data_IF_101331217534
#
_entry.id   IF_101331217534
#
_cell.length_a   1.000
_cell.length_b   1.000
_cell.length_c   1.000
_cell.angle_alpha   90.00
_cell.angle_beta   90.00
_cell.angle_gamma   90.00
#
_symmetry.space_group_name_H-M   'P 1'
#
loop_
_entity.id
_entity.type
_entity.pdbx_description
1 polymer ?
#
# COMPACT_ATOMS: atom_id res chain seq x y z
N UNK A 1 8.53 24.45 15.29
CA UNK A 1 8.51 23.17 14.52
C UNK A 1 7.79 23.16 13.59
N UNK A 2 8.52 23.07 12.67
CA UNK A 2 8.03 23.45 11.24
C UNK A 2 8.07 22.01 10.35
N UNK A 3 6.84 21.91 9.57
CA UNK A 3 6.82 20.21 8.82
C UNK A 3 7.73 20.44 7.79
N UNK A 4 8.34 19.10 7.70
CA UNK A 4 9.38 19.51 6.18
C UNK A 4 8.14 19.09 5.07
N UNK A 5 8.56 19.73 4.33
CA UNK A 5 7.64 19.89 2.87
C UNK A 5 8.07 19.45 1.86
N UNK A 6 7.58 18.38 1.27
CA UNK A 6 8.32 17.76 0.18
C UNK A 6 7.90 18.19 -1.23
N UNK A 7 7.96 17.92 -2.23
CA UNK A 7 7.45 17.82 -3.32
C UNK A 7 6.56 16.90 -4.09
N UNK A 8 5.62 16.54 -4.87
CA UNK A 8 4.99 14.93 -4.90
C UNK A 8 5.86 13.93 -5.81
N UNK A 9 7.05 13.51 -4.67
CA UNK A 9 8.28 13.06 -5.09
C UNK A 9 8.20 11.34 -5.19
N UNK A 10 7.67 11.25 -4.23
CA UNK A 10 7.11 9.90 -4.21
C UNK A 10 5.45 9.06 -4.33
N UNK A 11 4.91 7.73 -4.49
CA UNK A 11 4.07 7.40 -4.21
C UNK A 11 3.92 6.99 -2.09
N UNK A 12 3.17 7.98 -1.67
CA UNK A 12 3.07 8.21 -0.25
C UNK A 12 3.63 7.11 0.71
N UNK A 13 3.98 6.09 0.06
CA UNK A 13 3.95 4.60 1.03
C UNK A 13 5.71 4.51 0.42
N UNK A 14 6.67 5.47 0.33
CA UNK A 14 8.06 5.21 -0.02
C UNK A 14 8.75 6.31 0.65
N UNK A 15 9.81 6.11 1.38
CA UNK A 15 10.40 7.43 2.08
C UNK A 15 11.38 7.89 0.61
N UNK A 16 11.08 9.51 0.48
CA UNK A 16 11.94 9.80 -0.59
C UNK A 16 12.99 8.71 -0.67
N UNK A 17 14.00 9.04 -1.81
CA UNK A 17 15.35 8.20 -2.04
C UNK A 17 16.40 9.77 -1.70
N UNK A 18 17.74 9.07 -1.84
CA UNK A 18 17.81 10.29 -1.46
C UNK A 18 18.71 10.58 -3.33
N UNK A 19 18.47 11.76 -4.09
CA UNK A 19 18.43 11.84 -5.42
C UNK A 19 20.07 12.09 -5.78
N UNK A 20 20.41 11.09 -6.93
CA UNK A 20 21.76 11.25 -7.23
C UNK A 20 21.68 12.50 -8.20
N UNK A 21 20.46 12.18 -8.64
CA UNK A 21 20.19 13.31 -10.36
C UNK A 21 18.79 14.61 -9.19
N UNK A 22 19.30 15.03 -8.06
CA UNK A 22 18.38 15.60 -7.95
C UNK A 22 18.57 17.36 -8.77
N UNK A 23 17.38 18.07 -9.17
CA UNK A 23 17.63 19.10 -9.77
C UNK A 23 18.16 20.05 -9.14
N UNK A 24 18.80 20.96 -10.25
CA UNK A 24 19.52 22.23 -9.61
C UNK A 24 19.13 23.39 -8.84
N UNK A 25 19.66 22.99 -7.56
CA UNK A 25 18.64 24.38 -6.45
C UNK A 25 19.91 25.41 -5.81
N UNK A 26 19.39 26.56 -5.79
CA UNK A 26 20.08 27.75 -5.15
C UNK A 26 19.60 28.29 -3.99
N UNK A 27 19.85 28.65 -3.27
CA UNK A 27 19.27 28.86 -1.82
C UNK A 27 19.53 30.31 -1.89
N UNK A 28 18.55 31.18 -1.76
CA UNK A 28 18.40 32.35 -1.94
C UNK A 28 17.85 33.15 -0.33
N UNK A 29 17.69 32.44 0.30
CA UNK A 29 17.71 33.21 1.93
C UNK A 29 17.92 32.20 2.43
N UNK A 30 18.83 32.25 4.12
CA UNK A 30 18.49 31.71 5.26
C UNK A 30 18.09 32.62 6.72
N UNK A 31 17.40 32.45 6.94
CA UNK A 31 17.22 33.15 8.18
C UNK A 31 16.53 32.43 9.35
N UNK A 32 16.82 32.99 10.81
CA UNK A 32 16.63 32.31 11.83
C UNK A 32 15.97 32.94 12.81
N UNK A 33 14.63 33.27 12.93
CA UNK A 33 13.22 33.57 13.59
C UNK A 33 13.35 32.78 15.13
N UNK A 34 13.76 33.45 16.75
CA UNK A 34 14.10 32.73 17.26
C UNK A 34 14.52 31.26 17.68
N UNK A 35 13.36 30.06 17.23
CA UNK A 35 13.87 28.50 17.47
C UNK A 35 13.56 28.19 16.19
N UNK A 36 13.51 29.01 14.84
CA UNK A 36 12.81 28.37 13.52
C UNK A 36 13.86 28.73 12.35
N UNK A 37 14.44 27.95 11.39
CA UNK A 37 15.51 28.01 10.37
C UNK A 37 14.28 27.82 9.40
N UNK A 38 14.58 28.79 8.97
CA UNK A 38 13.88 29.21 7.63
C UNK A 38 14.63 29.46 6.52
N UNK A 39 14.65 28.67 5.20
CA UNK A 39 15.71 28.77 4.07
C UNK A 39 14.80 28.84 2.67
N UNK A 40 14.91 29.62 1.99
CA UNK A 40 14.54 30.01 0.49
C UNK A 40 15.35 29.28 -0.27
N UNK A 41 14.09 28.15 -0.99
CA UNK A 41 15.31 27.56 -2.43
C UNK A 41 14.25 27.76 -3.31
N UNK A 42 15.41 27.86 -4.41
CA UNK A 42 14.87 27.76 -5.88
C UNK A 42 15.59 26.89 -6.57
N UNK A 43 14.36 25.85 -6.85
CA UNK A 43 15.00 24.53 -7.71
C UNK A 43 14.55 25.08 -9.03
N UNK A 44 15.70 24.72 -9.80
CA UNK A 44 15.93 24.70 -11.42
C UNK A 44 15.39 23.47 -12.08
N UNK A 45 14.48 23.64 -12.78
CA UNK A 45 13.95 22.90 -14.10
C UNK A 45 13.32 21.26 -12.83
N UNK A 46 12.55 21.98 -11.97
CA UNK A 46 12.21 20.47 -11.01
C UNK A 46 11.23 19.77 -11.44
N UNK A 47 10.84 20.41 -12.77
CA UNK A 47 9.27 19.53 -13.22
C UNK A 47 9.99 18.12 -14.22
N UNK A 48 11.65 18.63 -14.21
CA UNK A 48 11.76 17.53 -15.11
C UNK A 48 12.76 15.85 -14.54
N UNK A 49 12.59 16.42 -13.21
CA UNK A 49 13.27 15.14 -11.91
C UNK A 49 12.74 13.94 -12.12
N UNK A 50 12.78 13.14 -12.57
CA UNK A 50 12.74 11.41 -12.66
C UNK A 50 11.81 10.95 -11.72
N UNK A 51 10.73 10.57 -12.07
CA UNK A 51 9.76 9.89 -11.01
C UNK A 51 8.62 11.11 -10.54
N UNK A 52 8.51 12.42 -10.62
CA UNK A 52 8.28 13.37 -10.50
C UNK A 52 6.56 13.78 -11.02
N UNK A 53 5.77 14.02 -9.78
CA UNK A 53 4.39 14.18 -10.94
C UNK A 53 4.44 15.78 -10.58
N UNK A 54 5.17 16.46 -10.55
CA UNK A 54 5.27 18.20 -9.96
C UNK A 54 5.16 18.85 -11.39
N UNK A 55 4.21 19.35 -11.40
CA UNK A 55 3.55 20.61 -12.45
C UNK A 55 3.43 21.96 -12.24
N UNK A 56 4.70 22.67 -12.55
CA UNK A 56 5.14 24.41 -12.05
C UNK A 56 3.91 25.02 -12.87
N UNK A 57 3.05 24.61 -13.61
CA UNK A 57 1.73 25.14 -14.11
C UNK A 57 0.33 25.24 -13.21
N UNK A 58 0.66 23.93 -12.56
CA UNK A 58 -0.91 23.59 -12.10
C UNK A 58 -0.82 24.66 -10.56
N UNK A 59 -2.45 25.20 -10.46
CA UNK A 59 -3.04 26.29 -9.67
C UNK A 59 -3.09 25.27 -8.39
N UNK A 60 -3.43 23.86 -8.25
CA UNK A 60 -3.71 22.71 -7.53
C UNK A 60 -2.98 21.50 -7.23
N UNK A 61 -2.20 21.56 -6.99
CA UNK A 61 -0.84 20.44 -6.27
C UNK A 61 -1.20 19.76 -5.35
N UNK A 62 -1.10 18.58 -4.90
CA UNK A 62 -0.74 17.82 -3.67
C UNK A 62 0.59 17.71 -3.15
N UNK A 63 0.99 18.07 -1.82
CA UNK A 63 2.21 17.64 -1.90
C UNK A 63 2.33 17.21 -0.33
N UNK A 64 3.66 16.71 0.20
CA UNK A 64 4.03 15.44 1.12
C UNK A 64 4.16 16.09 2.12
N UNK A 65 3.83 15.82 3.31
CA UNK A 65 4.59 16.37 4.54
C UNK A 65 4.90 15.59 5.94
N UNK A 66 5.96 15.72 6.07
CA UNK A 66 6.76 14.86 7.57
C UNK A 66 7.23 15.54 9.04
N UNK A 67 7.16 15.45 9.85
CA UNK A 67 7.76 15.66 11.51
C UNK A 67 7.51 14.99 12.25
N UNK A 68 8.76 14.98 12.81
CA UNK A 68 8.70 13.93 14.39
C UNK A 68 8.47 14.99 15.32
N UNK A 69 7.59 14.87 16.53
CA UNK A 69 7.22 15.43 17.00
C UNK A 69 7.78 14.89 18.54
N UNK A 70 8.57 13.55 18.62
CA UNK A 70 9.46 13.29 19.87
C UNK A 70 10.71 13.54 19.45
N UNK A 71 11.25 14.26 18.41
CA UNK A 71 12.13 14.33 18.26
C UNK A 71 13.03 15.93 18.07
N UNK A 72 13.43 16.79 18.82
CA UNK A 72 13.86 18.08 18.58
C UNK A 72 14.84 18.06 17.60
N UNK A 73 14.92 18.37 16.46
CA UNK A 73 15.62 18.43 15.38
C UNK A 73 16.58 20.31 15.58
N UNK A 74 17.51 20.10 16.53
CA UNK A 74 17.78 22.09 16.97
C UNK A 74 19.30 21.73 16.56
N UNK A 75 20.05 21.39 16.02
CA UNK A 75 21.30 20.76 15.52
C UNK A 75 21.53 21.13 13.80
N UNK A 76 22.78 21.43 13.61
CA UNK A 76 23.48 21.48 11.68
C UNK A 76 24.41 20.53 11.65
N UNK A 77 24.52 19.93 12.90
CA UNK A 77 25.75 18.44 12.97
C UNK A 77 25.21 17.30 11.83
N UNK A 78 25.41 17.27 10.83
CA UNK A 78 25.40 16.21 9.59
C UNK A 78 25.26 14.99 10.43
N UNK A 79 25.91 14.52 11.38
CA UNK A 79 26.27 13.39 11.83
C UNK A 79 24.87 12.57 12.83
N UNK A 80 23.74 13.73 12.95
CA UNK A 80 22.83 13.03 13.56
C UNK A 80 21.71 12.20 13.60
N UNK A 81 21.26 10.98 14.20
CA UNK A 81 20.52 10.56 13.85
C UNK A 81 19.14 11.05 13.04
N UNK A 82 18.70 10.92 12.19
CA UNK A 82 17.56 11.00 11.86
C UNK A 82 17.06 9.65 11.95
N UNK A 83 15.63 10.29 12.32
CA UNK A 83 14.64 8.88 12.60
C UNK A 83 13.23 9.55 11.99
N UNK A 84 12.73 8.23 12.08
CA UNK A 84 11.06 8.13 11.08
C UNK A 84 10.42 9.56 12.07
N UNK A 85 9.27 10.26 11.01
CA UNK A 85 8.27 11.43 11.23
C UNK A 85 7.33 10.03 11.94
N UNK A 86 6.78 11.16 13.44
CA UNK A 86 5.98 10.42 13.64
C UNK A 86 4.60 11.27 13.39
N UNK A 87 4.25 12.23 12.87
CA UNK A 87 3.50 13.02 11.85
C UNK A 87 3.78 12.92 10.38
N UNK A 88 2.85 12.34 9.67
CA UNK A 88 3.23 12.33 7.92
C UNK A 88 1.89 12.92 7.43
N UNK A 89 1.92 13.18 6.37
CA UNK A 89 0.67 12.92 5.29
C UNK A 89 0.70 13.87 3.79
N UNK A 90 -0.41 13.95 3.29
CA UNK A 90 -0.28 14.99 1.95
C UNK A 90 -0.91 16.17 2.51
N UNK A 91 -0.23 17.06 2.90
CA UNK A 91 -0.41 18.70 3.19
C UNK A 91 -0.83 19.29 1.76
N UNK A 92 -1.71 19.87 1.88
CA UNK A 92 -2.59 21.39 1.27
C UNK A 92 -2.31 22.13 1.43
N UNK A 93 -0.86 22.78 0.54
CA UNK A 93 -0.57 24.04 1.40
C UNK A 93 -0.96 25.25 0.48
N UNK A 94 -2.19 26.12 1.44
CA UNK A 94 -2.30 27.48 0.42
C UNK A 94 -0.89 28.55 1.33
N UNK A 95 -0.78 29.38 0.69
CA UNK A 95 -0.02 30.78 0.27
C UNK A 95 -0.85 31.89 0.53
N UNK A 96 -1.64 32.18 1.42
CA UNK A 96 -2.75 33.30 1.32
C UNK A 96 -1.82 34.71 2.16
N UNK A 97 -1.96 36.32 1.66
CA UNK A 97 -1.76 36.93 2.75
C UNK A 97 -2.79 37.08 3.89
N UNK A 98 -1.73 37.57 5.09
CA UNK A 98 -2.70 37.58 6.53
C UNK A 98 -4.00 37.65 6.41
N UNK A 99 -4.29 38.46 6.00
CA UNK A 99 -5.43 39.52 6.25
C UNK A 99 -6.91 39.24 5.82
N UNK A 100 -7.20 37.77 5.17
CA UNK A 100 -7.97 36.79 4.97
C UNK A 100 -8.45 35.62 5.73
N UNK A 101 -7.88 34.84 7.06
CA UNK A 101 -7.94 33.82 7.85
C UNK A 101 -9.15 34.25 8.68
N UNK A 102 -10.37 33.63 8.11
CA UNK A 102 -11.39 33.62 8.99
C UNK A 102 -10.97 32.61 10.00
N UNK A 103 -11.31 32.80 11.64
CA UNK A 103 -10.37 32.15 12.36
C UNK A 103 -11.86 30.79 13.12
N UNK A 104 -11.95 30.24 11.83
CA UNK A 104 -13.26 28.97 12.05
C UNK A 104 -12.84 27.60 11.69
N UNK A 105 -12.44 26.86 12.17
CA UNK A 105 -12.89 25.31 12.29
C UNK A 105 -11.41 24.42 10.72
N UNK A 106 -10.61 23.81 11.35
CA UNK A 106 -9.70 23.31 10.48
C UNK A 106 -10.62 21.97 9.72
N UNK A 107 -11.54 22.22 8.53
CA UNK A 107 -12.02 21.49 7.54
C UNK A 107 -10.76 21.06 6.46
N UNK A 108 -10.99 19.49 6.95
CA UNK A 108 -9.20 18.89 6.00
C UNK A 108 -9.60 18.76 4.57
N UNK A 109 -10.28 19.37 3.83
CA UNK A 109 -10.94 18.85 2.27
C UNK A 109 -10.72 20.07 1.19
N UNK A 110 -9.74 21.66 1.47
CA UNK A 110 -9.49 22.17 0.17
C UNK A 110 -8.57 23.03 0.61
N UNK A 111 -7.23 22.45 0.21
CA UNK A 111 -5.93 23.22 -0.01
C UNK A 111 -5.22 22.65 -1.30
N UNK A 112 -4.77 23.61 -2.10
CA UNK A 112 -4.24 23.30 -2.69
C UNK A 112 -2.70 24.14 -3.22
N UNK A 113 -1.55 23.82 -3.63
CA UNK A 113 -0.42 24.68 -3.82
C UNK A 113 -0.57 25.33 -4.76
N UNK A 114 -0.53 26.75 -4.95
CA UNK A 114 -0.58 26.99 -6.78
C UNK A 114 1.14 27.57 -6.97
N UNK A 115 1.19 26.73 -7.64
CA UNK A 115 2.52 26.72 -8.05
C UNK A 115 2.86 28.00 -9.16
N UNK A 116 2.13 28.94 -9.56
CA UNK A 116 1.63 29.79 -10.26
C UNK A 116 2.08 31.08 -9.51
N UNK A 117 2.11 31.00 -8.18
CA UNK A 117 2.14 31.64 -7.32
C UNK A 117 3.44 32.31 -6.54
N UNK A 118 3.96 33.01 -6.49
CA UNK A 118 5.26 33.57 -5.93
C UNK A 118 5.13 34.17 -4.42
N UNK A 119 5.03 33.99 -3.20
CA UNK A 119 5.21 34.66 -2.59
C UNK A 119 6.13 35.55 -1.86
N UNK A 120 6.00 36.75 -1.66
CA UNK A 120 7.54 37.58 -1.78
C UNK A 120 7.06 38.80 -0.60
N UNK A 121 7.14 38.68 0.54
CA UNK A 121 7.20 39.53 1.31
C UNK A 121 8.34 40.48 1.48
N UNK A 122 9.24 40.01 0.84
CA UNK A 122 10.80 41.23 0.33
C UNK A 122 10.65 41.86 -0.05
N UNK A 123 10.20 42.85 0.30
CA UNK A 123 10.45 44.38 -0.66
C UNK A 123 11.99 44.61 -1.22
N UNK A 124 12.76 44.02 -0.86
CA UNK A 124 13.72 44.21 -1.68
C UNK A 124 14.55 43.60 -2.08
N UNK A 125 13.79 42.68 -3.11
CA UNK A 125 14.91 42.15 -4.11
C UNK A 125 14.30 43.00 -5.48
N UNK A 126 15.54 43.51 -6.32
CA UNK A 126 15.32 44.19 -7.64
C UNK A 126 14.67 43.84 -8.59
N UNK A 127 14.33 44.55 -10.04
CA UNK A 127 13.40 44.03 -10.41
C UNK A 127 13.95 42.53 -11.33
N UNK A 128 12.75 41.46 -10.81
CA UNK A 128 13.02 40.34 -11.54
C UNK A 128 12.99 40.06 -13.26
N UNK A 129 14.29 40.40 -13.67
CA UNK A 129 14.42 40.10 -15.00
C UNK A 129 14.42 38.53 -15.00
N UNK A 130 13.03 38.01 -15.69
CA UNK A 130 13.04 36.33 -16.10
C UNK A 130 14.70 36.00 -16.84
N UNK A 131 15.18 35.37 -15.94
CA UNK A 131 16.42 34.37 -16.54
C UNK A 131 16.07 34.20 -17.68
N UNK A 132 17.00 34.22 -18.98
CA UNK A 132 16.20 33.62 -20.12
C UNK A 132 16.00 32.43 -19.76
N UNK A 133 15.54 31.93 -21.00
CA UNK A 133 15.16 30.11 -20.80
C UNK A 133 16.15 29.77 -21.77
N UNK A 134 17.32 30.42 -21.51
CA UNK A 134 18.49 29.85 -22.30
C UNK A 134 18.72 28.07 -21.44
N UNK A 135 18.01 27.00 -21.70
CA UNK A 135 18.67 25.80 -21.33
C UNK A 135 19.68 25.13 -21.78
N UNK A 136 20.70 25.73 -20.74
CA UNK A 136 22.08 25.17 -21.28
C UNK A 136 22.07 23.79 -20.40
N UNK A 137 21.47 22.48 -21.11
CA UNK A 137 22.20 21.51 -20.81
C UNK A 137 23.70 21.40 -20.25
N UNK A 138 24.10 21.66 -18.94
CA UNK A 138 25.60 21.01 -18.82
C UNK A 138 25.84 19.76 -18.63
N UNK A 139 25.98 19.31 -20.06
CA UNK A 139 26.62 18.21 -20.11
C UNK A 139 27.66 17.67 -19.76
N UNK A 140 27.97 17.63 -18.56
CA UNK A 140 28.93 16.87 -17.93
C UNK A 140 29.98 15.34 -18.90
N UNK A 141 30.97 15.51 -19.29
CA UNK A 141 31.45 14.50 -20.27
C UNK A 141 31.15 13.16 -19.05
N UNK A 142 30.54 12.44 -20.62
CA UNK A 142 30.17 11.15 -19.99
C UNK A 142 30.48 10.10 -19.17
N UNK A 143 30.26 9.65 -17.92
CA UNK A 143 30.71 8.70 -17.14
C UNK A 143 29.51 8.06 -17.23
N UNK A 144 29.51 7.28 -18.04
CA UNK A 144 28.63 5.78 -18.11
C UNK A 144 28.80 4.53 -17.40
N UNK A 145 28.53 5.84 -15.84
CA UNK A 145 27.92 4.50 -15.04
C UNK A 145 27.18 3.56 -15.05
N UNK A 146 27.18 2.64 -15.47
CA UNK A 146 25.85 1.65 -15.00
C UNK A 146 26.08 0.76 -13.63
N UNK A 147 25.76 1.88 -12.93
CA UNK A 147 25.50 1.55 -11.61
C UNK A 147 23.94 0.15 -11.79
N UNK A 148 24.15 -0.43 -11.37
CA UNK A 148 23.28 -1.54 -11.28
C UNK A 148 22.82 -1.69 -10.13
N UNK A 149 22.52 -0.01 -9.26
CA UNK A 149 21.58 -0.16 -8.13
C UNK A 149 20.48 -1.44 -7.94
N UNK A 150 20.58 -2.22 -6.88
CA UNK A 150 19.66 -3.25 -6.75
C UNK A 150 18.89 -2.62 -6.06
N UNK A 151 17.68 -2.31 -6.87
CA UNK A 151 16.80 -1.23 -5.94
C UNK A 151 15.72 -2.54 -5.21
N UNK A 152 16.17 -2.68 -4.12
CA UNK A 152 15.52 -3.58 -2.71
C UNK A 152 14.27 -3.18 -3.24
N UNK A 153 12.96 -4.44 -3.20
CA UNK A 153 11.81 -3.70 -3.02
C UNK A 153 11.32 -3.35 -1.73
N UNK A 154 10.39 -2.40 -1.86
CA UNK A 154 9.98 -1.75 -0.37
C UNK A 154 9.43 -2.45 0.26
N UNK A 155 9.28 -2.68 1.75
CA UNK A 155 8.72 -3.70 2.66
C UNK A 155 7.24 -3.18 1.94
N UNK A 156 6.41 -2.42 2.04
CA UNK A 156 4.97 -2.36 2.10
C UNK A 156 4.43 -3.07 0.35
N UNK A 157 5.43 -2.91 -0.82
CA UNK A 157 5.73 -3.84 -1.93
C UNK A 157 5.77 -5.20 -1.65
N UNK A 158 6.39 -5.96 -0.69
CA UNK A 158 6.46 -7.14 -0.28
C UNK A 158 5.16 -7.27 0.67
N UNK A 159 4.84 -6.58 1.75
CA UNK A 159 3.46 -6.98 2.46
C UNK A 159 2.66 -7.59 1.52
N UNK A 160 2.10 -6.17 0.48
CA UNK A 160 0.90 -6.12 -0.77
C UNK A 160 1.36 -7.67 -1.39
N UNK A 161 2.57 -8.10 -1.98
CA UNK A 161 2.77 -9.01 -2.53
C UNK A 161 2.51 -10.21 -2.03
N UNK A 162 2.91 -10.75 -0.99
CA UNK A 162 2.95 -12.03 0.12
C UNK A 162 1.47 -11.89 0.01
N UNK A 163 0.47 -10.90 0.68
CA UNK A 163 -0.82 -10.74 0.91
C UNK A 163 -1.76 -11.10 -0.12
N UNK A 164 -1.17 -10.48 -1.42
CA UNK A 164 -1.92 -10.70 -2.38
C UNK A 164 -2.22 -12.16 -3.03
N UNK A 165 -0.49 -12.77 -3.01
CA UNK A 165 -0.44 -14.30 -3.35
C UNK A 165 -1.59 -15.63 -1.90
N UNK A 166 -1.38 -14.68 -1.07
CA UNK A 166 -2.00 -15.79 0.35
C UNK A 166 -3.40 -15.52 -0.53
N UNK A 167 -4.19 -14.63 -0.40
CA UNK A 167 -5.40 -14.11 -0.36
C UNK A 167 -5.90 -14.29 -2.11
N UNK A 168 -5.55 -13.86 -2.87
CA UNK A 168 -5.85 -13.89 -4.51
C UNK A 168 -5.51 -15.47 -5.46
N UNK A 169 -4.74 -16.20 -4.64
CA UNK A 169 -4.38 -17.25 -5.39
C UNK A 169 -3.90 -18.43 -4.04
N UNK A 170 -3.77 -18.89 -3.46
CA UNK A 170 -3.20 -19.70 -2.23
C UNK A 170 -4.51 -20.38 -1.76
N UNK A 171 -5.25 -19.31 -1.32
CA UNK A 171 -6.70 -19.54 -0.29
C UNK A 171 -7.30 -20.48 -1.49
N UNK A 172 -7.61 -19.50 -2.65
CA UNK A 172 -8.95 -19.78 -3.21
C UNK A 172 -8.69 -20.95 -3.59
N UNK A 173 -7.43 -21.40 -4.34
CA UNK A 173 -6.74 -22.87 -4.75
C UNK A 173 -6.86 -23.63 -3.56
N UNK A 174 -6.68 -23.91 -2.36
CA UNK A 174 -7.23 -24.60 -1.85
C UNK A 174 -8.05 -25.39 -1.40
N UNK A 175 -9.46 -23.97 -1.66
CA UNK A 175 -10.60 -24.14 -1.33
C UNK A 175 -11.24 -24.96 -2.98
N UNK A 176 -10.47 -24.77 -3.86
CA UNK A 176 -10.80 -25.31 -5.11
C UNK A 176 -10.66 -26.66 -5.21
N UNK A 177 -9.23 -27.26 -4.71
CA UNK A 177 -9.04 -28.59 -4.44
C UNK A 177 -9.86 -29.31 -3.37
N UNK A 178 -10.16 -28.60 -2.64
CA UNK A 178 -11.19 -29.78 -1.27
C UNK A 178 -12.17 -29.91 -2.40
N UNK A 179 -12.98 -28.83 -3.25
CA UNK A 179 -13.96 -29.40 -4.26
C UNK A 179 -14.33 -30.51 -4.86
N UNK A 180 -13.22 -30.32 -5.49
CA UNK A 180 -12.87 -31.52 -6.36
C UNK A 180 -13.04 -32.96 -6.38
N UNK A 181 -12.57 -33.04 -4.88
CA UNK A 181 -13.19 -34.13 -3.97
C UNK A 181 -11.84 -35.77 -4.67
N UNK A 182 -11.22 -35.39 -4.74
CA UNK A 182 -9.38 -36.30 -5.50
C UNK A 182 -9.34 -36.72 -4.15
N UNK A 183 -8.73 -37.65 -3.98
CA UNK A 183 -8.40 -38.49 -2.90
C UNK A 183 -6.95 -37.81 -2.31
N UNK A 184 -6.15 -37.32 -2.50
CA UNK A 184 -5.31 -36.73 -2.48
C UNK A 184 -5.68 -35.06 -1.60
N UNK A 185 -6.72 -34.96 -2.22
CA UNK A 185 -7.70 -33.52 -1.92
C UNK A 185 -7.40 -33.08 -0.54
N UNK A 186 -7.37 -33.48 0.66
CA UNK A 186 -6.85 -33.73 1.72
C UNK A 186 -5.56 -33.07 1.98
N UNK A 187 -4.67 -34.12 1.07
CA UNK A 187 -3.24 -33.75 1.66
C UNK A 187 -2.97 -32.15 0.73
N UNK A 188 -3.24 -32.27 -0.44
CA UNK A 188 -3.13 -30.91 -1.12
C UNK A 188 -4.01 -29.44 -0.70
N UNK A 189 -5.11 -29.62 -0.04
CA UNK A 189 -5.29 -28.59 1.08
C UNK A 189 -4.74 -28.53 2.06
N UNK A 190 -4.16 -28.83 3.12
CA UNK A 190 -3.73 -28.46 4.06
C UNK A 190 -2.38 -28.13 3.66
N UNK A 191 -1.27 -28.85 3.07
CA UNK A 191 -0.31 -28.17 2.41
C UNK A 191 -0.40 -26.62 1.86
N UNK A 192 -1.03 -26.12 0.67
CA UNK A 192 -1.62 -24.75 0.41
C UNK A 192 -2.01 -24.17 1.84
N UNK A 193 -2.87 -24.57 2.69
CA UNK A 193 -3.47 -23.43 3.76
C UNK A 193 -1.99 -23.38 4.69
N UNK A 194 -1.41 -24.23 5.28
CA UNK A 194 -0.11 -23.62 5.60
C UNK A 194 0.81 -22.64 5.27
N UNK A 195 1.10 -23.33 4.03
CA UNK A 195 1.86 -21.90 3.21
C UNK A 195 1.25 -20.42 2.69
N UNK A 196 -0.56 -21.21 2.24
CA UNK A 196 -0.88 -19.39 2.69
C UNK A 196 -0.89 -18.56 3.58
N UNK A 197 -0.87 -19.61 5.22
CA UNK A 197 -1.54 -18.73 6.00
C UNK A 197 0.63 -18.46 6.28
N UNK A 198 1.37 -18.80 6.15
CA UNK A 198 2.78 -18.46 6.48
C UNK A 198 3.21 -17.23 5.48
N UNK A 199 2.77 -17.31 4.47
CA UNK A 199 2.82 -15.97 3.55
C UNK A 199 2.15 -15.05 4.10
N UNK A 200 0.64 -15.11 4.22
CA UNK A 200 -0.02 -14.08 5.06
C UNK A 200 0.04 -13.43 6.11
N UNK A 201 0.91 -13.96 6.98
CA UNK A 201 1.66 -14.30 8.39
C UNK A 201 2.65 -12.81 8.17
N UNK A 202 3.75 -13.65 7.36
CA UNK A 202 5.01 -12.93 7.02
C UNK A 202 4.15 -11.44 6.53
N UNK A 203 3.39 -11.20 5.13
CA UNK A 203 3.00 -10.55 4.76
C UNK A 203 2.08 -9.28 6.22
N UNK A 204 1.60 -9.56 6.89
CA UNK A 204 1.00 -8.89 7.93
C UNK A 204 2.08 -8.46 9.08
N UNK A 205 3.23 -9.08 9.31
CA UNK A 205 4.11 -9.33 10.53
C UNK A 205 5.15 -7.86 9.44
N UNK A 206 5.37 -8.02 8.09
CA UNK A 206 6.11 -6.54 7.50
C UNK A 206 5.56 -5.56 7.66
N UNK A 207 4.27 -5.54 7.14
CA UNK A 207 3.07 -4.17 7.45
C UNK A 207 3.25 -3.68 8.68
N UNK A 208 3.13 -4.68 9.89
CA UNK A 208 2.97 -4.50 11.36
C UNK A 208 4.50 -3.90 11.85
N UNK A 209 5.16 -4.60 11.26
CA UNK A 209 6.66 -3.81 11.22
C UNK A 209 6.98 -2.45 10.47
N UNK A 210 6.81 -1.97 9.81
CA UNK A 210 6.61 -0.99 8.96
C UNK A 210 6.20 0.26 8.97
N UNK A 211 4.80 -0.18 9.74
CA UNK A 211 4.05 1.18 9.90
C UNK A 211 4.16 0.91 11.63
N UNK A 212 4.91 0.46 12.11
CA UNK A 212 5.26 0.34 13.72
C UNK A 212 4.12 0.34 14.66
N UNK A 213 3.05 -0.39 14.27
CA UNK A 213 1.70 -0.10 14.29
C UNK A 213 1.30 1.08 15.55
N UNK A 214 1.33 1.95 14.59
CA UNK A 214 0.59 3.15 14.45
C UNK A 214 -0.57 3.17 13.85
N UNK A 215 -1.79 2.99 15.24
CA UNK A 215 -2.64 2.87 14.50
C UNK A 215 -3.54 3.98 14.40
N UNK A 216 -4.55 4.84 12.96
CA UNK A 216 -4.90 6.16 13.29
C UNK A 216 -6.58 5.62 13.04
N UNK A 217 -7.34 5.71 14.12
CA UNK A 217 -8.59 5.17 14.55
C UNK A 217 -9.57 5.64 13.36
N UNK A 218 -9.86 7.14 13.40
CA UNK A 218 -10.87 7.36 12.20
C UNK A 218 -10.13 7.27 10.55
N UNK A 219 -8.87 6.73 10.16
CA UNK A 219 -8.41 6.96 9.37
C UNK A 219 -8.68 5.64 7.96
N UNK A 220 -8.47 5.85 6.81
CA UNK A 220 -8.33 4.29 6.28
C UNK A 220 -7.38 3.50 6.56
N UNK A 221 -6.71 3.88 7.08
CA UNK A 221 -5.11 3.33 7.36
C UNK A 221 -5.75 2.33 8.91
N UNK A 222 -5.52 3.31 9.54
CA UNK A 222 -6.10 2.57 10.76
C UNK A 222 -7.31 1.23 10.64
N UNK A 223 -8.44 1.62 9.85
CA UNK A 223 -9.18 0.75 9.46
C UNK A 223 -8.75 -0.70 8.32
N UNK A 224 -7.47 -0.81 8.12
CA UNK A 224 -6.78 -1.68 7.34
C UNK A 224 -5.84 -2.28 8.53
N UNK A 225 -5.23 -1.91 9.07
CA UNK A 225 -4.55 -2.34 10.19
C UNK A 225 -5.44 -3.10 11.14
N UNK A 226 -6.38 -2.55 11.58
CA UNK A 226 -7.35 -3.58 12.73
C UNK A 226 -7.68 -4.76 12.26
N UNK A 227 -8.58 -4.23 10.80
CA UNK A 227 -9.25 -5.05 9.64
C UNK A 227 -8.05 -6.15 9.57
N UNK A 228 -7.07 -6.26 9.20
CA UNK A 228 -5.73 -6.79 8.96
C UNK A 228 -5.21 -7.68 10.44
N UNK A 229 -5.52 -7.52 11.44
CA UNK A 229 -5.19 -7.99 13.02
C UNK A 229 -6.10 -8.73 13.28
N UNK A 230 -7.18 -8.46 12.87
CA UNK A 230 -8.57 -9.56 12.97
C UNK A 230 -8.45 -10.66 12.33
N UNK A 231 -8.01 -10.29 11.10
CA UNK A 231 -7.87 -11.19 9.74
C UNK A 231 -6.82 -12.51 10.43
N UNK A 232 -5.50 -11.81 10.65
CA UNK A 232 -4.51 -12.55 11.17
C UNK A 232 -4.88 -13.35 12.24
N UNK A 233 -5.73 -12.94 13.75
CA UNK A 233 -6.37 -13.78 14.73
C UNK A 233 -7.10 -14.61 14.07
N UNK A 234 -8.28 -14.35 13.15
CA UNK A 234 -8.97 -15.37 12.28
C UNK A 234 -7.86 -16.62 11.50
N UNK A 235 -7.11 -16.11 10.93
CA UNK A 235 -6.46 -17.19 10.47
C UNK A 235 -5.17 -18.30 11.06
N UNK A 236 -5.09 -18.00 12.24
CA UNK A 236 -4.29 -18.25 13.32
C UNK A 236 -5.18 -19.69 13.82
N UNK A 237 -6.44 -19.36 13.99
CA UNK A 237 -7.55 -19.87 14.54
C UNK A 237 -8.17 -21.24 13.55
N UNK A 238 -8.31 -20.80 12.30
CA UNK A 238 -8.56 -21.64 11.22
C UNK A 238 -7.87 -22.84 10.82
N UNK A 239 -6.39 -23.34 11.19
CA UNK A 239 -5.75 -24.60 11.26
C UNK A 239 -6.27 -25.81 11.73
N UNK A 240 -6.45 -24.85 13.40
CA UNK A 240 -7.30 -25.54 14.16
C UNK A 240 -8.11 -26.28 14.83
N UNK A 241 -9.64 -24.86 14.23
CA UNK A 241 -10.68 -25.92 13.53
C UNK A 241 -10.70 -26.36 12.49
N UNK A 242 -9.89 -26.59 11.63
CA UNK A 242 -9.21 -27.82 10.43
C UNK A 242 -9.13 -28.70 10.92
N UNK A 243 -8.17 -28.53 11.99
CA UNK A 243 -7.68 -30.41 12.35
C UNK A 243 -9.06 -30.73 12.88
N UNK A 244 -9.59 -29.80 13.85
CA UNK A 244 -10.47 -30.53 14.67
C UNK A 244 -11.92 -30.96 14.46
N UNK A 245 -11.85 -30.21 13.20
CA UNK A 245 -12.65 -31.01 12.01
C UNK A 245 -12.55 -32.37 11.51
N UNK A 246 -11.42 -32.21 10.53
CA UNK A 246 -10.95 -33.18 10.31
C UNK A 246 -10.56 -34.52 11.06
N UNK A 247 -10.13 -34.53 12.45
CA UNK A 247 -10.01 -35.68 13.10
C UNK A 247 -11.40 -36.31 13.58
N UNK A 248 -12.35 -35.54 14.06
CA UNK A 248 -13.68 -35.22 14.16
C UNK A 248 -14.60 -36.52 13.03
N UNK A 249 -14.23 -35.47 12.14
CA UNK A 249 -14.92 -36.33 10.69
C UNK A 249 -14.73 -37.52 10.42
N UNK A 250 -12.89 -37.98 10.66
CA UNK A 250 -12.31 -39.34 10.08
C UNK A 250 -13.10 -40.48 11.94
N UNK A 251 -13.23 -39.78 12.64
CA UNK A 251 -13.68 -40.72 14.30
C UNK A 251 -15.18 -41.31 13.78
N UNK A 252 -16.06 -40.30 13.60
CA UNK A 252 -17.84 -40.12 13.23
C UNK A 252 -18.59 -40.29 11.94
N UNK A 253 -17.63 -40.07 10.65
CA UNK A 253 -17.89 -40.69 9.50
C UNK A 253 -19.49 -39.62 9.26
N UNK A 254 -19.44 -38.45 10.01
CA UNK A 254 -20.43 -37.42 9.74
C UNK A 254 -20.38 -36.38 9.74
N UNK A 255 -20.59 -35.24 9.54
CA UNK A 255 -20.78 -33.72 9.65
C UNK A 255 -21.03 -33.64 10.89
N UNK A 256 -19.77 -32.78 11.76
CA UNK A 256 -19.90 -32.15 13.15
C UNK A 256 -20.09 -30.60 13.11
N UNK A 257 -20.81 -29.98 14.38
CA UNK A 257 -20.75 -28.26 14.01
C UNK A 257 -19.05 -27.60 14.09
N UNK A 258 -18.09 -28.42 14.29
CA UNK A 258 -16.53 -28.04 13.56
C UNK A 258 -16.35 -27.85 12.42
N UNK A 259 -17.31 -28.84 11.77
CA UNK A 259 -17.37 -28.60 9.93
C UNK A 259 -18.07 -27.67 9.79
N UNK A 260 -18.98 -27.06 10.15
CA UNK A 260 -19.58 -25.55 9.64
C UNK A 260 -18.87 -24.64 10.31
N UNK A 261 -17.98 -24.57 11.68
CA UNK A 261 -17.46 -23.16 12.35
C UNK A 261 -16.20 -23.57 11.40
N UNK A 262 -15.18 -24.18 11.26
CA UNK A 262 -14.12 -23.99 10.14
C UNK A 262 -14.38 -23.58 8.82
N UNK A 263 -15.90 -24.19 8.25
CA UNK A 263 -15.76 -23.91 7.07
C UNK A 263 -16.46 -22.10 7.07
N UNK A 264 -17.49 -21.85 8.00
CA UNK A 264 -17.99 -20.79 7.97
C UNK A 264 -16.73 -19.29 8.53
N UNK A 265 -15.91 -19.86 9.32
CA UNK A 265 -14.12 -18.89 9.22
C UNK A 265 -13.60 -18.37 8.58
N UNK A 266 -13.56 -19.98 7.49
CA UNK A 266 -12.78 -19.95 6.14
C UNK A 266 -13.11 -18.83 5.51
N UNK A 267 -14.64 -18.79 4.69
CA UNK A 267 -15.32 -17.80 4.20
C UNK A 267 -15.14 -16.09 4.89
N UNK A 268 -15.73 -16.74 5.80
CA UNK A 268 -15.88 -14.86 6.54
C UNK A 268 -13.82 -14.38 6.54
N UNK A 269 -13.09 -15.30 6.61
CA UNK A 269 -11.71 -14.54 6.52
C UNK A 269 -11.45 -14.61 4.73
N UNK A 270 -11.30 -15.10 3.81
CA UNK A 270 -10.83 -15.00 2.58
C UNK A 270 -11.67 -13.67 2.43
N UNK A 271 -13.37 -13.45 2.95
CA UNK A 271 -13.60 -12.44 2.17
C UNK A 271 -13.22 -10.80 2.92
N UNK A 272 -13.58 -11.12 4.12
CA UNK A 272 -12.76 -9.88 4.89
C UNK A 272 -11.08 -9.61 4.64
N UNK A 273 -10.37 -10.86 4.05
CA UNK A 273 -8.91 -10.60 3.29
C UNK A 273 -9.02 -9.84 1.59
N UNK A 274 -9.80 -10.04 1.26
CA UNK A 274 -10.83 -9.47 -0.30
C UNK A 274 -10.85 -7.71 0.32
N UNK A 275 -11.85 -7.81 1.25
CA UNK A 275 -11.88 -6.46 1.60
C UNK A 275 -11.01 -5.31 1.82
N UNK A 276 -10.03 -6.09 2.88
CA UNK A 276 -8.62 -5.54 3.51
C UNK A 276 -7.92 -5.43 2.19
N UNK A 277 -7.65 -6.03 1.76
CA UNK A 277 -7.06 -5.90 0.31
C UNK A 277 -7.33 -4.61 -0.57
N UNK A 278 -8.44 -4.76 -1.28
CA UNK A 278 -9.17 -3.45 -1.73
C UNK A 278 -8.78 -1.76 -0.86
N UNK A 279 -9.07 -2.31 0.51
CA UNK A 279 -8.67 -0.55 1.53
C UNK A 279 -7.06 -0.38 1.59
N UNK A 280 -6.50 -1.80 1.43
CA UNK A 280 -4.87 -1.59 1.23
C UNK A 280 -4.60 -0.91 0.15
N UNK A 281 -5.24 -0.79 -0.81
CA UNK A 281 -4.73 -0.39 -2.33
C UNK A 281 -5.25 0.52 -2.33
N UNK A 282 -6.47 1.08 -1.96
CA UNK A 282 -7.04 3.06 -1.61
C UNK A 282 -5.44 3.29 -0.70
N UNK A 283 -5.45 3.09 0.43
CA UNK A 283 -4.20 3.24 1.70
C UNK A 283 -3.54 3.86 0.72
N UNK A 284 -2.50 2.68 -0.11
CA UNK A 284 -1.31 2.72 -0.92
C UNK A 284 -1.58 3.73 -1.90
N UNK A 285 -3.16 4.56 -2.23
CA UNK A 285 -3.46 5.66 -2.90
C UNK A 285 -3.27 5.47 -4.65
N UNK A 286 -3.37 3.75 -4.89
CA UNK A 286 -3.43 3.55 -6.16
C UNK A 286 -4.70 4.08 -7.42
N UNK A 287 -4.58 3.71 -8.37
CA UNK A 287 -5.57 4.31 -9.74
C UNK A 287 -6.69 3.52 -9.56
N UNK A 288 -7.79 3.98 -9.74
CA UNK A 288 -9.32 2.95 -9.53
C UNK A 288 -9.00 1.83 -10.35
N UNK A 289 -7.89 1.75 -11.51
CA UNK A 289 -7.84 0.51 -12.32
C UNK A 289 -7.29 -0.84 -11.04
N UNK A 290 -6.66 -0.47 -10.24
CA UNK A 290 -6.37 -1.29 -9.48
C UNK A 290 -7.44 -2.37 -8.48
N UNK A 291 -8.01 -1.33 -7.73
CA UNK A 291 -9.19 -1.68 -7.17
C UNK A 291 -10.32 -2.80 -7.92
N UNK A 292 -10.34 -2.08 -8.81
CA UNK A 292 -11.46 -2.62 -10.17
C UNK A 292 -11.01 -3.75 -10.38
N UNK A 293 -9.59 -3.77 -10.70
CA UNK A 293 -8.82 -5.54 -11.32
C UNK A 293 -8.97 -6.31 -10.46
N UNK A 294 -8.86 -6.37 -9.14
CA UNK A 294 -8.72 -6.85 -7.97
C UNK A 294 -10.20 -7.25 -8.04
N UNK A 295 -11.87 -6.31 -7.73
CA UNK A 295 -12.73 -6.94 -7.72
C UNK A 295 -13.16 -7.61 -8.91
N UNK A 296 -12.84 -7.75 -10.13
CA UNK A 296 -13.36 -8.45 -11.06
C UNK A 296 -12.40 -10.13 -10.86
N UNK A 297 -11.11 -9.51 -10.55
CA UNK A 297 -10.70 -11.26 -10.22
C UNK A 297 -11.27 -12.27 -8.82
N UNK A 298 -12.20 -11.07 -7.79
CA UNK A 298 -12.86 -12.11 -7.05
C UNK A 298 -14.00 -12.75 -7.52
N UNK A 299 -14.64 -11.71 -8.32
CA UNK A 299 -15.81 -12.37 -8.79
C UNK A 299 -15.24 -13.36 -9.45
N UNK A 300 -14.69 -13.67 -10.62
CA UNK A 300 -14.07 -14.76 -11.64
C UNK A 300 -13.75 -16.07 -10.42
N UNK A 301 -12.96 -15.63 -9.35
CA UNK A 301 -12.47 -17.11 -8.41
C UNK A 301 -14.12 -17.35 -7.33
N UNK A 302 -15.08 -16.44 -7.53
CA UNK A 302 -16.32 -16.83 -7.30
C UNK A 302 -17.11 -17.95 -7.92
N UNK A 303 -17.10 -17.60 -9.34
CA UNK A 303 -17.97 -17.58 -10.48
C UNK A 303 -17.05 -19.23 -10.55
N UNK A 304 -15.75 -19.20 -10.48
CA UNK A 304 -15.12 -21.23 -10.78
C UNK A 304 -15.45 -21.60 -9.42
N UNK A 305 -15.30 -21.39 -8.49
CA UNK A 305 -15.27 -21.92 -7.45
C UNK A 305 -16.65 -22.20 -6.81
N UNK A 306 -17.73 -21.66 -7.24
CA UNK A 306 -19.10 -22.14 -7.08
C UNK A 306 -19.58 -23.12 -8.57
N UNK A 307 -18.95 -23.47 -9.60
CA UNK A 307 -19.12 -24.20 -10.76
C UNK A 307 -18.27 -25.64 -10.70
N UNK A 308 -17.24 -25.84 -10.07
CA UNK A 308 -16.50 -26.96 -9.39
C UNK A 308 -16.98 -28.11 -9.14
N UNK A 309 -18.16 -28.12 -8.09
CA UNK A 309 -18.94 -28.54 -7.95
C UNK A 309 -20.46 -29.53 -8.78
N UNK A 310 -20.26 -28.90 -9.50
CA UNK A 310 -21.20 -28.85 -11.06
C UNK A 310 -20.64 -29.83 -11.64
N UNK A 311 -19.49 -29.50 -12.24
CA UNK A 311 -18.94 -30.03 -13.04
C UNK A 311 -17.93 -31.43 -12.50
N UNK A 312 -17.91 -31.38 -11.30
CA UNK A 312 -17.41 -32.73 -10.92
C UNK A 312 -18.47 -33.80 -11.10
N UNK A 313 -19.72 -33.16 -10.33
CA UNK A 313 -20.82 -34.10 -10.25
C UNK A 313 -21.24 -34.72 -11.50
N UNK A 314 -20.93 -33.99 -12.70
CA UNK A 314 -21.70 -34.03 -13.77
C UNK A 314 -21.11 -35.01 -14.68
N UNK A 315 -18.94 -35.27 -14.69
CA UNK A 315 -18.44 -35.99 -15.15
C UNK A 315 -18.55 -37.65 -14.57
N UNK A 316 -18.92 -37.59 -12.64
CA UNK A 316 -19.02 -38.71 -12.02
C UNK A 316 -20.47 -39.82 -12.70
N UNK A 317 -21.41 -38.78 -12.50
CA UNK A 317 -22.41 -39.22 -13.14
C UNK A 317 -22.30 -39.94 -14.69
N UNK A 318 -22.00 -38.95 -15.72
CA UNK A 318 -21.03 -39.62 -17.22
C UNK A 318 -20.32 -41.05 -17.21
N UNK A 319 -19.31 -41.17 -16.58
CA UNK A 319 -18.50 -42.23 -16.00
C UNK A 319 -19.90 -43.84 -15.65
N UNK A 320 -20.40 -43.45 -14.39
CA UNK A 320 -21.46 -44.11 -14.31
C UNK A 320 -22.49 -44.84 -14.81
N UNK A 321 -22.58 -44.06 -15.68
CA UNK A 321 -23.19 -44.25 -17.39
C UNK A 321 -22.95 -45.40 -18.37
N UNK A 322 -21.55 -45.09 -18.10
CA UNK A 322 -20.82 -45.70 -19.28
C UNK A 322 -20.59 -47.26 -18.95
N UNK A 323 -20.38 -46.76 -17.70
CA UNK A 323 -19.88 -48.27 -16.72
C UNK A 323 -21.18 -49.65 -16.78
N UNK A 324 -22.93 -48.29 -16.91
CA UNK A 324 -23.76 -49.45 -17.28
C UNK A 324 -23.72 -49.99 -18.40
N UNK A 325 -23.56 -49.14 -19.14
CA UNK A 325 -23.63 -49.50 -20.51
C UNK A 325 -23.12 -50.48 -21.01
N UNK A 326 -22.15 -51.01 -20.50
CA UNK A 326 -20.59 -51.80 -20.58
C UNK A 326 -21.22 -52.98 -20.00
N UNK A 327 -21.83 -53.09 -19.07
CA UNK A 327 -22.22 -54.54 -18.52
C UNK A 327 -23.81 -54.53 -18.61
N UNK A 328 -23.96 -53.99 -19.90
CA UNK A 328 -25.42 -54.41 -20.55
C UNK A 328 -25.00 -55.04 -21.98
N UNK A 329 -23.75 -54.74 -22.25
CA UNK A 329 -23.49 -55.74 -23.60
C UNK A 329 -22.75 -56.96 -23.19
#
# INVERSE_FOLDING_TARGET
>A
MSPSVYGPLGNFHNPPEVAHDAPAYSVISTTVDGSYHNVGIVCHSCDSWPGNSLSVTSEKQAWVFANNYDWLMQTDGPTKPLTLHTFYGKMRLAIYPQSQVPDTSFNQDQFHLNMKLIHSDVESLGPWELIDNARTSVLGPGETSSSTSSRRPSPYVIHGALLSLAFMALMPAAVTIVRIRHESSFRSHWILQTISVAAATSGIGLGAYSSQLLIEVPSARGSHQITGLLILASLLAAPSLGYLHHVRFLKLGHRTAFTEWHRRTGYMTIASGWANALLGLHVAGRSRWWPAAVTGWCVILVCCISMVPKYVNSGRLRQSYVKLEQVSE
#
